data_IF_007602480291
#
_entry.id   IF_007602480291
#
_cell.length_a   1.000
_cell.length_b   1.000
_cell.length_c   1.000
_cell.angle_alpha   90.00
_cell.angle_beta   90.00
_cell.angle_gamma   90.00
#
_symmetry.space_group_name_H-M   'P 1'
#
loop_
_entity.id
_entity.type
_entity.pdbx_description
1 polymer ?
#
# COMPACT_ATOMS: atom_id res chain seq x y z
N UNK A 1 -25.74 3.06 -3.31
CA UNK A 1 -25.16 4.25 -2.93
C UNK A 1 -23.91 4.29 -2.53
N UNK A 2 -23.14 4.86 -3.01
CA UNK A 2 -21.51 4.94 -1.92
C UNK A 2 -22.16 6.57 -1.70
N UNK A 3 -21.79 6.72 -0.03
CA UNK A 3 -21.90 8.43 0.20
C UNK A 3 -20.33 8.67 -0.24
N UNK A 4 -20.65 10.02 -1.13
CA UNK A 4 -19.66 10.76 -1.32
C UNK A 4 -19.21 10.89 0.18
N UNK A 5 -18.04 10.40 0.67
CA UNK A 5 -17.56 11.03 1.24
C UNK A 5 -16.88 12.53 1.12
N UNK A 6 -16.69 13.63 1.72
CA UNK A 6 -15.91 14.34 0.97
C UNK A 6 -14.40 14.85 2.06
N UNK A 7 -13.90 13.82 2.03
CA UNK A 7 -12.34 13.46 2.55
C UNK A 7 -11.79 13.11 1.31
N UNK A 8 -10.80 14.23 0.72
CA UNK A 8 -10.02 13.44 -0.44
C UNK A 8 -8.97 12.70 0.16
N UNK A 9 -9.60 10.94 -0.38
CA UNK A 9 -8.83 10.04 -0.34
C UNK A 9 -7.91 9.79 -0.92
N UNK A 10 -6.87 10.51 -1.27
CA UNK A 10 -5.39 10.90 -1.98
C UNK A 10 -4.48 10.03 -1.26
N UNK A 11 -3.99 8.71 -1.79
CA UNK A 11 -2.37 8.12 -1.28
C UNK A 11 -1.54 8.67 -2.60
N UNK A 12 -0.29 8.83 -1.94
CA UNK A 12 1.08 9.02 -3.06
C UNK A 12 1.74 8.02 -2.95
N UNK A 13 2.46 7.78 -3.80
CA UNK A 13 3.93 6.73 -3.81
C UNK A 13 5.30 7.62 -4.24
N UNK A 14 5.84 7.99 -3.58
CA UNK A 14 7.07 8.94 -3.51
C UNK A 14 7.94 8.56 -4.81
N UNK A 15 8.59 7.02 -4.97
CA UNK A 15 9.40 6.46 -5.43
C UNK A 15 8.43 5.76 -6.23
N UNK A 16 7.68 5.95 -7.39
CA UNK A 16 6.26 5.10 -8.06
C UNK A 16 6.99 4.23 -8.96
N UNK A 17 8.05 4.59 -9.46
CA UNK A 17 9.13 3.76 -10.57
C UNK A 17 9.05 2.36 -10.18
N UNK A 18 9.22 1.62 -8.60
CA UNK A 18 9.43 0.92 -8.56
C UNK A 18 8.27 -0.07 -8.19
N UNK A 19 7.05 0.56 -7.73
CA UNK A 19 6.25 0.27 -7.29
C UNK A 19 5.02 0.01 -7.91
N UNK A 20 3.85 -1.09 -8.18
CA UNK A 20 2.81 -1.11 -8.67
C UNK A 20 1.60 -1.01 -8.11
N UNK A 21 0.25 -0.48 -8.26
CA UNK A 21 -1.17 -1.02 -7.44
C UNK A 21 -1.65 -1.81 -7.95
N UNK A 22 -1.90 -3.08 -7.20
CA UNK A 22 -2.48 -4.20 -7.88
C UNK A 22 -3.79 -4.17 -7.05
N UNK A 23 -4.73 -4.67 -7.80
CA UNK A 23 -6.26 -5.47 -7.24
C UNK A 23 -6.24 -6.99 -6.89
N UNK A 24 -5.59 -7.44 -5.76
CA UNK A 24 -6.05 -9.22 -5.90
C UNK A 24 -7.48 -9.27 -6.45
N UNK A 25 -7.41 -9.71 -7.55
CA UNK A 25 -8.32 -10.43 -8.44
C UNK A 25 -8.77 -12.16 -7.78
N UNK A 26 -7.75 -13.03 -7.49
CA UNK A 26 -8.25 -13.97 -7.07
C UNK A 26 -8.24 -14.67 -5.20
N UNK A 27 -8.58 -15.48 -5.08
CA UNK A 27 -8.78 -16.00 -3.47
C UNK A 27 -7.50 -16.84 -3.19
N UNK A 28 -6.61 -17.13 -4.31
CA UNK A 28 -5.49 -17.50 -3.76
C UNK A 28 -4.80 -17.19 -2.44
N UNK A 29 -3.76 -18.37 -1.62
CA UNK A 29 -3.47 -17.44 -0.83
C UNK A 29 -1.95 -16.91 -0.92
N UNK A 30 -1.82 -15.56 -0.55
CA UNK A 30 -1.04 -14.48 -0.88
C UNK A 30 -0.48 -13.80 1.10
N UNK A 31 0.41 -13.53 0.83
CA UNK A 31 0.94 -13.08 1.97
C UNK A 31 1.64 -11.60 1.62
N UNK A 32 1.10 -10.12 2.73
CA UNK A 32 2.43 -9.43 2.92
C UNK A 32 3.76 -9.98 3.00
N UNK A 33 4.66 -8.98 2.43
CA UNK A 33 6.23 -9.51 2.80
C UNK A 33 6.22 -8.29 4.51
N UNK A 34 5.89 -7.89 4.68
CA UNK A 34 5.70 -7.36 5.87
C UNK A 34 5.12 -7.79 6.91
N UNK A 35 5.22 -7.57 8.24
CA UNK A 35 4.33 -7.51 9.76
C UNK A 35 4.80 -6.57 10.09
N UNK A 36 4.00 -6.30 11.37
CA UNK A 36 4.50 -5.22 12.39
C UNK A 36 5.45 -5.75 13.30
N UNK A 37 6.33 -4.95 14.04
CA UNK A 37 7.51 -5.55 14.66
C UNK A 37 6.85 -6.73 16.00
N UNK A 38 5.53 -6.28 16.29
CA UNK A 38 4.97 -7.01 17.52
C UNK A 38 4.16 -8.47 17.06
N UNK A 39 3.93 -8.43 15.28
CA UNK A 39 3.75 -9.38 15.24
C UNK A 39 3.84 -10.71 14.97
N UNK A 40 3.80 -11.86 15.08
CA UNK A 40 4.45 -12.83 14.80
C UNK A 40 3.74 -13.81 13.73
N UNK A 41 2.86 -13.09 12.32
CA UNK A 41 2.35 -13.63 11.69
C UNK A 41 2.47 -12.71 10.63
N UNK A 42 2.61 -13.06 8.85
CA UNK A 42 2.12 -11.96 8.29
C UNK A 42 0.76 -11.71 8.11
N UNK A 43 0.48 -10.30 7.07
CA UNK A 43 -0.90 -10.01 6.71
C UNK A 43 -0.85 -11.03 5.49
N UNK A 44 -2.59 -12.03 5.75
CA UNK A 44 -3.15 -11.91 4.62
C UNK A 44 -3.39 -11.54 3.43
N UNK A 45 -3.06 -11.07 2.10
CA UNK A 45 -3.88 -10.66 0.69
C UNK A 45 -5.40 -11.09 0.64
N UNK A 46 -6.44 -10.64 0.83
CA UNK A 46 -7.60 -11.42 0.29
C UNK A 46 -7.73 -10.73 -0.80
N UNK A 47 -8.40 -11.86 -1.80
CA UNK A 47 -9.58 -11.20 -2.67
C UNK A 47 -10.46 -9.78 -2.90
N UNK A 48 -10.06 -8.53 -3.51
CA UNK A 48 -10.68 -7.42 -3.50
C UNK A 48 -9.51 -6.55 -2.97
N UNK A 49 -8.46 -7.00 -2.68
CA UNK A 49 -7.56 -5.73 -1.76
C UNK A 49 -6.71 -5.50 -2.13
N UNK A 50 -7.01 -4.30 -2.48
CA UNK A 50 -5.77 -3.42 -3.09
C UNK A 50 -4.33 -3.66 -2.30
N UNK A 51 -3.31 -3.32 -2.86
CA UNK A 51 -2.09 -4.12 -2.22
C UNK A 51 -0.72 -3.08 -3.23
N UNK A 52 0.25 -3.14 -2.87
CA UNK A 52 1.71 -2.95 -3.61
C UNK A 52 2.52 -3.92 -4.16
N UNK A 53 2.97 -3.65 -5.08
CA UNK A 53 3.74 -4.59 -5.84
C UNK A 53 5.25 -4.04 -6.79
N UNK A 54 6.51 -4.65 -5.75
CA UNK A 54 7.68 -3.92 -7.24
C UNK A 54 8.66 -4.90 -7.45
N UNK A 55 7.41 -6.04 -7.92
CA UNK A 55 8.25 -7.45 -8.22
C UNK A 55 8.84 -8.48 -7.07
N UNK A 56 9.51 -7.82 -6.14
CA UNK A 56 10.20 -8.71 -5.22
C UNK A 56 8.95 -8.96 -4.00
N UNK A 57 8.55 -7.92 -3.60
CA UNK A 57 7.84 -7.52 -2.37
C UNK A 57 6.58 -7.34 -2.63
N UNK A 58 5.62 -7.92 -1.82
CA UNK A 58 3.68 -7.64 -1.71
C UNK A 58 3.43 -6.78 -0.73
N UNK A 59 2.88 -5.46 -0.72
CA UNK A 59 2.61 -5.23 0.88
C UNK A 59 1.38 -5.08 0.69
N UNK A 60 0.12 -5.18 1.79
CA UNK A 60 -0.98 -4.64 2.09
C UNK A 60 -0.56 -3.19 2.17
N UNK A 61 -1.49 -2.48 2.06
CA UNK A 61 -1.74 -0.89 2.17
C UNK A 61 -0.91 -0.09 3.73
N UNK A 62 -1.71 -1.08 4.66
CA UNK A 62 -1.49 -0.51 5.69
C UNK A 62 0.75 -0.62 6.23
N UNK A 63 0.47 -1.87 5.80
CA UNK A 63 2.13 -2.14 5.80
C UNK A 63 2.99 -1.07 4.92
N UNK A 64 2.62 -0.73 3.43
CA UNK A 64 2.97 0.16 2.91
C UNK A 64 3.10 1.52 3.22
N UNK A 65 1.90 1.98 4.12
CA UNK A 65 1.81 3.09 4.74
C UNK A 65 2.96 3.24 5.57
N UNK A 66 2.90 1.92 6.69
CA UNK A 66 3.89 2.07 7.57
C UNK A 66 5.48 1.94 7.45
N UNK A 67 5.97 1.46 6.47
CA UNK A 67 7.25 1.13 5.95
C UNK A 67 7.53 2.47 4.87
N UNK A 68 6.55 3.33 4.74
CA UNK A 68 6.74 5.14 4.31
C UNK A 68 6.72 4.57 2.49
N UNK A 69 6.18 3.64 2.02
CA UNK A 69 6.35 2.83 0.83
C UNK A 69 4.94 4.15 0.52
N UNK A 70 3.87 4.24 0.59
CA UNK A 70 2.79 5.44 0.39
C UNK A 70 2.60 6.30 1.63
N UNK A 71 2.34 8.02 1.33
CA UNK A 71 1.84 8.88 2.23
C UNK A 71 0.20 9.48 1.75
N UNK A 72 -0.04 10.07 2.71
CA UNK A 72 -1.35 10.92 2.16
C UNK A 72 -0.70 12.16 2.31
N UNK A 73 0.49 12.47 2.47
CA UNK A 73 1.30 14.16 1.77
C UNK A 73 1.26 14.16 0.88
N UNK A 74 0.14 15.36 0.35
CA UNK A 74 0.22 15.91 -0.74
C UNK A 74 1.44 16.27 -1.30
N UNK A 75 2.01 16.75 -0.23
CA UNK A 75 3.17 17.65 -0.53
C UNK A 75 4.71 17.02 -0.29
N UNK A 76 4.22 15.42 -0.40
CA UNK A 76 5.54 14.43 -0.98
C UNK A 76 6.71 14.88 -1.35
N UNK A 77 6.43 15.46 -2.91
CA UNK A 77 7.23 15.82 -3.80
C UNK A 77 8.39 17.09 -3.30
N UNK A 78 7.85 18.15 -2.61
CA UNK A 78 8.52 19.29 -2.45
C UNK A 78 9.99 18.45 -1.35
N UNK A 79 9.89 17.68 -0.22
CA UNK A 79 10.64 16.64 0.37
C UNK A 79 12.13 16.08 -0.41
N UNK A 80 11.59 15.83 -1.55
CA UNK A 80 12.86 15.54 -2.70
C UNK A 80 13.64 15.71 -3.60
N UNK A 81 13.29 17.33 -3.43
CA UNK A 81 14.07 18.00 -4.00
C UNK A 81 15.11 18.99 -3.64
N UNK A 82 15.86 18.46 -3.10
CA UNK A 82 17.05 18.87 -2.75
C UNK A 82 18.89 18.22 -2.55
#
# INVERSE_FOLDING_TARGET
MWKNNDNDIRMYVPNADDWRVQVKADFSKQYCHAKKPDEEYYHLLIGGEIYLDNGEKKLCLNCAIRDGIITWDRQHWEKGGR
#
